data_IF_278679167734
#
_entry.id   IF_278679167734
#
_cell.length_a   1.000
_cell.length_b   1.000
_cell.length_c   1.000
_cell.angle_alpha   90.00
_cell.angle_beta   90.00
_cell.angle_gamma   90.00
#
_symmetry.space_group_name_H-M   'P 1'
#
loop_
_entity.id
_entity.type
_entity.pdbx_description
1 polymer ?
#
# COMPACT_ATOMS: atom_id res chain seq x y z
N UNK A 1 9.58 -5.44 16.68
CA UNK A 1 8.78 -4.75 16.98
C UNK A 1 7.97 -4.42 15.58
N UNK A 2 6.75 -5.13 15.41
CA UNK A 2 5.63 -5.05 13.46
C UNK A 2 4.93 -3.73 13.76
N UNK A 3 4.61 -3.00 13.09
CA UNK A 3 3.87 -1.80 12.49
C UNK A 3 2.65 -2.86 11.89
N UNK A 4 2.05 -3.48 13.38
CA UNK A 4 0.96 -4.19 13.05
C UNK A 4 -0.08 -3.19 12.64
N UNK A 5 -0.90 -2.38 12.75
CA UNK A 5 -1.84 -1.25 12.49
C UNK A 5 -1.49 -1.21 11.39
N UNK A 6 -0.19 -0.54 10.64
CA UNK A 6 -0.14 0.11 9.47
C UNK A 6 -0.21 -1.29 8.45
N UNK A 7 0.20 -2.88 8.36
CA UNK A 7 0.15 -3.59 8.13
C UNK A 7 -1.39 -4.29 7.62
N UNK A 8 -2.12 -4.15 8.55
CA UNK A 8 -3.60 -4.19 8.62
C UNK A 8 -4.37 -3.32 7.62
N UNK A 9 -3.91 -1.87 7.30
CA UNK A 9 -4.36 -0.83 6.39
C UNK A 9 -4.13 -1.10 5.10
N UNK A 10 -2.95 -1.81 5.08
CA UNK A 10 -2.17 -1.70 3.66
C UNK A 10 -2.86 -3.01 3.05
N UNK A 11 -2.94 -4.62 3.80
CA UNK A 11 -3.88 -5.52 3.86
C UNK A 11 -5.30 -5.08 2.60
N UNK A 12 -5.87 -4.22 3.99
CA UNK A 12 -7.29 -3.66 3.53
C UNK A 12 -7.47 -2.67 1.98
N UNK A 13 -6.46 -2.21 2.11
CA UNK A 13 -6.28 -1.22 1.06
C UNK A 13 -6.02 -1.89 -0.26
N UNK A 14 -4.89 -2.98 -0.28
CA UNK A 14 -4.86 -3.84 -1.15
C UNK A 14 -6.12 -4.97 -1.47
N UNK A 15 -6.89 -5.14 -0.80
CA UNK A 15 -8.32 -5.76 -1.07
C UNK A 15 -9.14 -5.05 -1.92
N UNK A 16 -9.08 -3.95 -1.52
CA UNK A 16 -10.33 -2.68 -1.86
C UNK A 16 -9.55 -2.56 -3.70
N UNK A 17 -8.37 -2.97 -4.08
CA UNK A 17 -7.56 -2.56 -5.12
C UNK A 17 -8.36 -3.62 -6.31
N UNK A 18 -7.85 -4.75 -5.81
CA UNK A 18 -8.39 -6.64 -5.84
C UNK A 18 -10.10 -6.43 -6.20
N UNK A 19 -10.70 -5.82 -5.53
CA UNK A 19 -12.05 -5.87 -5.51
C UNK A 19 -12.69 -4.89 -6.51
N UNK A 20 -11.89 -4.00 -6.76
CA UNK A 20 -12.26 -2.95 -7.79
C UNK A 20 -11.32 -3.53 -9.00
N UNK A 21 -11.18 -5.01 -9.12
CA UNK A 21 -10.41 -5.64 -10.48
C UNK A 21 -8.89 -4.78 -10.60
N UNK A 22 -8.20 -4.25 -10.01
CA UNK A 22 -6.57 -3.88 -10.34
C UNK A 22 -6.53 -5.65 -9.52
N UNK A 23 -4.88 -5.37 -9.24
CA UNK A 23 -3.79 -6.59 -8.77
C UNK A 23 -2.66 -5.79 -8.76
N UNK A 24 -2.09 -6.83 -7.27
CA UNK A 24 -0.90 -5.89 -7.21
C UNK A 24 -0.54 -6.43 -5.71
N UNK A 25 0.68 -6.06 -5.19
CA UNK A 25 1.47 -6.48 -4.15
C UNK A 25 1.50 -5.61 -3.04
N UNK A 26 1.91 -6.03 -1.79
CA UNK A 26 2.92 -5.41 -0.36
C UNK A 26 4.29 -5.32 -0.95
N UNK A 27 4.47 -4.23 -0.60
CA UNK A 27 6.36 -4.27 -1.07
C UNK A 27 7.09 -4.51 0.07
N UNK A 28 8.42 -5.68 0.30
CA UNK A 28 8.71 -5.93 1.38
C UNK A 28 10.03 -4.66 1.97
N UNK A 29 10.13 -5.00 3.32
CA UNK A 29 10.68 -3.73 3.58
C UNK A 29 10.30 -2.46 3.39
N UNK A 30 9.35 -1.93 2.83
CA UNK A 30 9.28 -0.09 2.21
C UNK A 30 9.86 0.54 3.25
N UNK A 31 9.15 0.18 4.51
CA UNK A 31 10.20 1.62 5.32
C UNK A 31 11.40 1.53 6.02
N UNK A 32 12.30 0.41 5.16
CA UNK A 32 13.59 0.22 5.87
C UNK A 32 14.81 0.23 5.01
N UNK A 33 14.01 0.36 3.22
CA UNK A 33 14.93 0.36 2.04
C UNK A 33 15.58 1.43 2.11
N UNK A 34 17.16 1.34 1.77
CA UNK A 34 17.57 2.46 0.97
C UNK A 34 17.16 2.86 -0.39
N UNK A 35 16.62 1.77 -1.04
CA UNK A 35 16.05 2.50 -2.32
C UNK A 35 15.25 2.97 -2.29
N UNK A 36 14.36 3.75 -3.48
CA UNK A 36 13.27 3.99 -3.49
C UNK A 36 12.09 2.91 -3.29
N UNK A 37 11.07 2.58 -2.32
CA UNK A 37 10.18 1.92 -2.02
C UNK A 37 9.12 2.09 -1.88
N UNK A 38 7.91 2.43 -2.21
CA UNK A 38 6.05 2.14 -1.82
C UNK A 38 6.22 1.21 -1.11
N UNK A 39 4.95 1.45 -0.66
CA UNK A 39 4.38 0.17 0.23
C UNK A 39 3.58 -0.94 -0.71
N UNK A 40 2.60 -0.20 -1.75
CA UNK A 40 1.91 -0.82 -2.39
C UNK A 40 2.53 -0.87 -3.69
N UNK A 41 2.43 -1.71 -4.82
CA UNK A 41 2.45 -1.61 -6.43
C UNK A 41 1.38 -2.68 -6.64
N UNK A 42 0.44 -1.71 -7.64
CA UNK A 42 -0.85 -1.74 -8.26
C UNK A 42 -0.75 -1.69 -9.76
N UNK A 43 -1.83 -2.51 -10.21
CA UNK A 43 -1.52 -2.43 -11.96
C UNK A 43 -3.12 -3.16 -12.18
N UNK A 44 -3.14 -2.28 -13.59
CA UNK A 44 -4.10 -2.59 -14.13
C UNK A 44 -4.09 -2.54 -16.06
N UNK A 45 -5.02 -2.54 -16.02
CA UNK A 45 -4.88 -2.51 -18.38
C UNK A 45 -4.29 -0.95 -18.36
N UNK A 46 -3.63 -0.64 -18.61
CA UNK A 46 -3.48 1.28 -18.85
C UNK A 46 -2.38 1.83 -18.00
N UNK A 47 -1.84 0.57 -16.55
CA UNK A 47 -1.03 1.26 -16.12
C UNK A 47 -0.36 0.43 -14.38
N UNK A 48 0.55 1.36 -14.13
CA UNK A 48 0.59 0.81 -12.83
C UNK A 48 1.11 2.01 -11.33
N UNK A 49 0.67 2.26 -10.51
CA UNK A 49 0.49 2.91 -9.10
C UNK A 49 1.47 2.24 -8.36
N UNK A 50 2.45 3.27 -8.44
CA UNK A 50 3.34 3.81 -7.02
C UNK A 50 2.61 3.62 -5.55
N UNK A 51 2.03 3.26 -4.69
CA UNK A 51 1.05 3.63 -3.88
C UNK A 51 1.79 3.68 -2.12
N UNK A 52 2.02 5.07 -1.41
CA UNK A 52 2.54 5.39 0.03
C UNK A 52 0.92 4.96 0.24
N UNK A 53 0.95 4.29 1.46
CA UNK A 53 -0.19 3.55 2.53
C UNK A 53 -0.05 4.67 3.49
N UNK A 54 -1.00 5.55 4.26
CA UNK A 54 -1.10 6.31 5.31
C UNK A 54 -2.41 5.94 5.92
N UNK A 55 -2.28 5.81 7.28
CA UNK A 55 -3.69 5.99 7.97
C UNK A 55 -3.64 6.89 9.08
N UNK A 56 -4.82 7.53 9.66
CA UNK A 56 -4.69 8.45 10.44
C UNK A 56 -6.11 8.41 11.03
N UNK A 57 -6.35 9.20 12.40
CA UNK A 57 -7.62 9.12 13.12
C UNK A 57 -8.31 11.08 12.82
N UNK A 58 -7.21 11.84 12.68
CA UNK A 58 -7.10 13.13 12.53
C UNK A 58 -7.76 13.46 10.69
N UNK A 59 -8.21 14.23 10.90
CA UNK A 59 -8.57 14.59 9.45
C UNK A 59 -7.70 15.54 8.78
N UNK A 60 -7.39 14.73 7.49
CA UNK A 60 -6.45 15.61 6.41
C UNK A 60 -7.18 17.58 6.44
N UNK A 61 -6.76 18.66 7.05
CA UNK A 61 -6.74 19.64 6.25
C UNK A 61 -6.28 20.28 5.33
#
# INVERSE_FOLDING_TARGET
MSKSKGSIYERELLRMFFDSGFSGVRVAGSGCSSMPSPDLVIGRDGGVLAVEVKATVNDFV
#
